data_IF_660226850842
#
_entry.id   IF_660226850842
#
_cell.length_a   1.000
_cell.length_b   1.000
_cell.length_c   1.000
_cell.angle_alpha   90.00
_cell.angle_beta   90.00
_cell.angle_gamma   90.00
#
_symmetry.space_group_name_H-M   'P 1'
#
loop_
_entity.id
_entity.type
_entity.pdbx_description
1 polymer ?
#
# COMPACT_ATOMS: atom_id res chain seq x y z
N UNK A 1 0.76 -37.21 38.35
CA UNK A 1 2.08 -37.65 37.00
C UNK A 1 1.57 -36.49 36.66
N UNK A 2 2.23 -35.47 36.04
CA UNK A 2 2.14 -33.84 35.83
C UNK A 2 3.38 -33.86 34.72
N UNK A 3 2.96 -33.95 33.81
CA UNK A 3 3.88 -33.62 32.55
C UNK A 3 2.93 -33.56 31.58
N UNK A 4 3.18 -32.64 30.75
CA UNK A 4 4.16 -31.36 30.11
C UNK A 4 3.41 -30.34 29.53
N UNK A 5 3.63 -29.09 30.01
CA UNK A 5 3.40 -27.90 28.94
C UNK A 5 4.81 -27.66 28.09
N UNK A 6 4.12 -27.76 27.12
CA UNK A 6 4.45 -27.50 25.74
C UNK A 6 4.21 -25.85 25.43
N UNK A 7 5.36 -25.33 26.14
CA UNK A 7 5.14 -23.54 25.65
C UNK A 7 5.70 -23.56 24.21
N UNK A 8 5.18 -23.28 22.90
CA UNK A 8 5.33 -23.28 22.02
C UNK A 8 5.78 -21.63 21.27
N UNK A 9 6.86 -21.23 21.87
CA UNK A 9 7.79 -20.69 20.64
C UNK A 9 7.24 -19.34 20.05
N UNK A 10 7.55 -18.12 20.77
CA UNK A 10 7.32 -16.77 20.29
C UNK A 10 7.30 -16.47 18.73
N UNK A 11 6.10 -16.48 18.23
CA UNK A 11 5.74 -15.85 17.23
C UNK A 11 5.91 -14.00 17.49
N UNK A 12 6.93 -13.63 18.04
CA UNK A 12 7.32 -12.18 18.08
C UNK A 12 7.93 -12.16 16.54
N UNK A 13 6.78 -12.00 15.32
CA UNK A 13 6.57 -11.67 14.11
C UNK A 13 7.30 -9.77 14.08
N UNK A 14 8.22 -9.61 14.32
CA UNK A 14 8.99 -8.02 14.75
C UNK A 14 8.81 -7.87 13.30
N UNK A 15 7.83 -7.73 12.90
CA UNK A 15 7.08 -6.67 11.61
C UNK A 15 8.24 -5.42 11.55
N UNK A 16 9.40 -5.21 10.91
CA UNK A 16 10.23 -4.53 10.90
C UNK A 16 10.15 -3.36 10.36
N UNK A 17 9.35 -2.35 10.97
CA UNK A 17 8.67 -0.94 10.48
C UNK A 17 9.51 -0.10 9.81
N UNK A 18 10.16 -0.82 8.59
CA UNK A 18 10.79 0.16 7.60
C UNK A 18 10.08 1.68 7.70
N UNK A 19 10.90 2.88 7.66
CA UNK A 19 10.24 3.69 8.02
C UNK A 19 9.30 4.14 6.18
N UNK A 20 7.94 3.97 6.50
CA UNK A 20 7.09 4.33 5.28
C UNK A 20 7.61 5.47 4.29
N UNK A 21 7.61 5.34 3.19
CA UNK A 21 8.23 6.37 2.93
C UNK A 21 7.01 7.43 1.58
N UNK A 22 6.97 8.82 1.60
CA UNK A 22 6.30 8.80 0.52
C UNK A 22 6.47 8.29 -1.34
N UNK A 23 5.54 7.89 -1.73
CA UNK A 23 5.65 7.08 -2.61
C UNK A 23 6.29 8.69 -3.88
N UNK A 24 5.82 9.55 -3.54
CA UNK A 24 6.49 10.60 -4.44
C UNK A 24 7.20 11.35 -4.35
N UNK A 25 7.56 11.71 -3.33
CA UNK A 25 8.98 12.96 -2.95
C UNK A 25 9.94 12.14 -2.04
N UNK A 26 9.68 10.77 -1.98
CA UNK A 26 10.60 9.54 -1.29
C UNK A 26 11.20 9.95 0.02
N UNK A 27 10.49 11.01 1.09
CA UNK A 27 10.75 11.18 2.02
C UNK A 27 10.17 10.12 3.13
N UNK A 28 10.81 10.31 4.00
CA UNK A 28 10.35 9.08 5.52
C UNK A 28 9.04 9.85 6.05
N UNK A 29 8.21 9.18 6.35
CA UNK A 29 6.92 9.42 6.86
C UNK A 29 7.32 8.98 8.31
N UNK A 30 7.42 10.04 9.83
CA UNK A 30 7.06 9.88 10.60
C UNK A 30 6.26 8.91 11.12
N UNK A 31 6.54 7.74 11.86
CA UNK A 31 5.60 6.75 12.72
C UNK A 31 4.46 7.71 13.74
N UNK A 32 3.77 7.23 13.25
CA UNK A 32 2.24 8.12 13.74
C UNK A 32 1.65 9.43 12.88
N UNK A 33 2.47 9.75 12.02
CA UNK A 33 2.37 10.53 11.19
C UNK A 33 0.83 10.37 10.72
N UNK A 34 -0.17 11.18 10.09
CA UNK A 34 -1.21 11.26 9.10
C UNK A 34 -0.80 11.18 8.26
N UNK A 35 -1.29 10.08 6.81
CA UNK A 35 -1.04 10.34 5.91
C UNK A 35 -2.17 9.58 4.55
N UNK A 36 -2.22 9.54 3.45
CA UNK A 36 -3.02 9.07 2.23
C UNK A 36 -2.57 8.24 2.06
N UNK A 37 -3.98 7.31 2.20
CA UNK A 37 -3.22 5.83 1.69
C UNK A 37 -3.71 6.00 0.38
N UNK A 38 -3.09 5.04 -0.83
CA UNK A 38 -3.63 4.74 -2.03
C UNK A 38 -3.59 2.92 -2.18
N UNK A 39 -4.88 2.92 -2.91
CA UNK A 39 -5.06 1.27 -3.01
C UNK A 39 -5.28 0.62 -4.34
N UNK A 40 -4.21 0.47 -4.93
CA UNK A 40 -4.56 -0.04 -6.62
C UNK A 40 -5.49 -1.12 -6.42
N UNK A 41 -6.18 -1.24 -7.61
CA UNK A 41 -7.37 -2.42 -8.17
C UNK A 41 -7.74 -2.35 -9.06
N UNK A 42 -8.93 -3.26 -9.25
CA UNK A 42 -9.60 -3.51 -10.80
C UNK A 42 -10.91 -3.64 -10.48
N UNK A 43 -11.97 -3.00 -11.28
CA UNK A 43 -13.18 -3.51 -11.07
C UNK A 43 -13.52 -4.51 -11.56
N UNK A 44 -14.52 -5.34 -10.67
CA UNK A 44 -14.91 -7.07 -11.03
C UNK A 44 -16.14 -7.06 -11.27
N UNK A 45 -16.99 -7.98 -11.31
CA UNK A 45 -18.38 -8.20 -11.42
C UNK A 45 -19.20 -7.91 -9.90
N UNK A 46 -18.31 -7.85 -8.97
CA UNK A 46 -18.76 -7.70 -7.43
C UNK A 46 -18.39 -6.25 -6.97
N UNK A 47 -17.35 -6.11 -7.88
CA UNK A 47 -16.84 -4.23 -7.03
C UNK A 47 -15.52 -4.45 -7.29
N UNK A 48 -15.04 -3.56 -6.41
CA UNK A 48 -13.48 -3.62 -6.22
C UNK A 48 -12.77 -4.84 -5.69
N UNK A 49 -11.43 -4.98 -6.69
CA UNK A 49 -11.10 -5.66 -6.32
C UNK A 49 -9.17 -5.28 -6.01
N UNK A 50 -8.97 -5.00 -4.34
CA UNK A 50 -7.62 -4.67 -4.13
C UNK A 50 -6.62 -5.73 -4.61
N UNK A 51 -5.03 -4.58 -5.55
CA UNK A 51 -4.24 -5.37 -5.72
C UNK A 51 -3.47 -5.70 -4.89
N UNK A 52 -2.32 -6.22 -4.54
CA UNK A 52 -1.17 -6.24 -3.62
C UNK A 52 -0.56 -4.85 -3.13
N UNK A 53 -0.46 -3.59 -4.08
CA UNK A 53 0.39 -2.70 -3.43
C UNK A 53 -0.58 -1.42 -3.12
N UNK A 54 -0.12 -0.95 -1.84
CA UNK A 54 -0.23 -0.38 -0.92
C UNK A 54 0.41 1.23 -1.10
N UNK A 55 -0.02 2.42 -1.47
CA UNK A 55 1.06 3.63 -1.86
C UNK A 55 0.84 4.79 -0.23
N UNK A 56 1.69 5.06 0.37
CA UNK A 56 1.70 6.31 1.09
C UNK A 56 2.01 7.75 0.36
N UNK A 57 1.42 8.80 0.84
CA UNK A 57 1.47 10.01 0.38
C UNK A 57 1.60 11.00 1.61
N UNK A 58 2.84 12.45 1.93
CA UNK A 58 3.03 12.32 3.45
C UNK A 58 2.04 13.75 3.15
N UNK A 59 1.42 14.40 2.02
CA UNK A 59 0.21 15.33 1.64
C UNK A 59 -0.77 15.12 0.51
N UNK A 60 -1.91 16.03 0.28
CA UNK A 60 -2.81 16.19 -0.78
C UNK A 60 -1.93 16.56 -2.27
N UNK A 61 -0.50 17.19 -1.95
CA UNK A 61 0.33 18.30 -3.26
C UNK A 61 0.79 16.22 -3.92
N UNK A 62 1.68 16.06 -2.66
CA UNK A 62 1.99 14.79 -2.96
C UNK A 62 1.51 13.62 -3.94
N UNK A 63 0.16 13.83 -3.53
CA UNK A 63 -0.98 12.29 -4.20
C UNK A 63 -1.29 13.40 -5.74
N UNK A 64 -1.90 14.62 -5.84
CA UNK A 64 -2.11 15.45 -6.45
C UNK A 64 -0.97 15.21 -7.86
N UNK A 65 -0.05 15.78 -7.91
CA UNK A 65 1.32 15.27 -8.48
C UNK A 65 1.55 14.03 -8.76
N UNK A 66 1.33 12.99 -8.03
CA UNK A 66 1.33 11.85 -9.07
C UNK A 66 -0.03 11.06 -9.59
N UNK A 67 -0.55 11.50 -9.52
CA UNK A 67 -1.84 11.72 -11.00
C UNK A 67 -1.67 12.53 -11.61
N UNK A 68 -1.43 13.73 -11.88
CA UNK A 68 -1.15 14.87 -12.85
C UNK A 68 -0.21 13.90 -14.25
N UNK A 69 -0.65 13.36 -14.81
CA UNK A 69 0.29 11.98 -15.81
C UNK A 69 -0.20 12.57 -17.08
N UNK A 70 -0.67 14.34 -17.46
CA UNK A 70 -1.38 14.66 -18.49
C UNK A 70 -2.29 14.01 -19.23
N UNK A 71 -2.59 13.81 -20.41
CA UNK A 71 -3.44 13.07 -21.47
C UNK A 71 -2.69 11.71 -21.46
N UNK A 72 -3.60 11.07 -20.86
CA UNK A 72 -2.61 9.28 -20.57
C UNK A 72 -3.44 8.57 -21.85
N UNK A 73 -2.07 8.27 -22.81
CA UNK A 73 -2.08 7.76 -23.90
C UNK A 73 -3.40 6.70 -23.74
N UNK A 74 -4.49 6.91 -24.97
CA UNK A 74 -5.65 5.54 -24.93
C UNK A 74 -4.95 4.59 -25.22
N UNK A 75 -5.17 3.29 -24.70
CA UNK A 75 -5.13 2.06 -25.35
C UNK A 75 -5.40 2.19 -26.91
N UNK A 76 -4.73 1.94 -27.73
CA UNK A 76 -5.34 1.33 -29.21
C UNK A 76 -6.91 0.38 -29.22
N UNK A 77 -7.69 0.65 -29.88
CA UNK A 77 -8.76 0.25 -29.44
C UNK A 77 -8.20 -1.12 -30.09
N UNK A 78 -9.00 -2.09 -29.54
CA UNK A 78 -8.93 -3.25 -30.11
C UNK A 78 -9.54 -3.89 -31.14
N UNK A 79 -8.88 -4.27 -32.40
CA UNK A 79 -8.99 -4.51 -33.45
C UNK A 79 -10.46 -5.96 -33.30
N UNK A 80 -11.61 -5.90 -33.84
CA UNK A 80 -12.47 -7.21 -33.38
C UNK A 80 -12.47 -8.11 -34.06
#
# INVERSE_FOLDING_TARGET
MTYHQEEDEDDEESQKRSAERCARCRRSIEPGADVIGLQDGVLGPRGFIPLEEHRFFCNEDCLRADFDHGDVEKLPRRIP
#
